data_IF_186934400348
#
_entry.id   IF_186934400348
#
_cell.length_a   1.000
_cell.length_b   1.000
_cell.length_c   1.000
_cell.angle_alpha   90.00
_cell.angle_beta   90.00
_cell.angle_gamma   90.00
#
_symmetry.space_group_name_H-M   'P 1'
#
loop_
_entity.id
_entity.type
_entity.pdbx_description
1 polymer ?
#
# COMPACT_ATOMS: atom_id res chain seq x y z
N UNK A 1 -14.00 -11.87 3.47
CA UNK A 1 -12.51 -11.66 3.99
C UNK A 1 -12.29 -10.68 5.39
N UNK A 2 -11.41 -11.07 5.55
CA UNK A 2 -10.93 -10.62 7.35
C UNK A 2 -9.31 -9.74 7.15
N UNK A 3 -9.92 -8.48 7.77
CA UNK A 3 -9.05 -7.87 8.27
C UNK A 3 -8.25 -7.75 9.56
N UNK A 4 -6.94 -7.85 9.76
CA UNK A 4 -6.35 -8.06 11.21
C UNK A 4 -5.13 -6.81 11.09
N UNK A 5 -5.00 -6.47 12.09
CA UNK A 5 -3.37 -5.33 11.96
C UNK A 5 -2.90 -5.65 13.44
N UNK A 6 -1.46 -5.72 13.24
CA UNK A 6 -0.60 -6.03 14.64
C UNK A 6 0.74 -5.02 14.32
N UNK A 7 0.75 -4.42 15.56
CA UNK A 7 2.43 -3.77 15.58
C UNK A 7 3.22 -4.36 16.24
N UNK A 8 4.29 -3.92 15.73
CA UNK A 8 5.47 -4.75 16.62
C UNK A 8 6.68 -3.39 16.60
N UNK A 9 7.06 -3.00 17.68
CA UNK A 9 7.44 -1.63 17.52
C UNK A 9 7.60 -0.69 16.37
N UNK A 10 8.48 0.01 15.74
CA UNK A 10 8.05 1.09 14.42
C UNK A 10 7.59 0.17 13.40
N UNK A 11 7.18 -1.12 12.84
CA UNK A 11 6.62 -1.35 12.53
C UNK A 11 4.99 -2.17 12.45
N UNK A 12 4.41 -1.83 11.35
CA UNK A 12 2.48 -1.95 11.44
C UNK A 12 2.89 -3.14 10.48
N UNK A 13 1.59 -4.00 10.81
CA UNK A 13 1.25 -5.45 9.40
C UNK A 13 -0.35 -5.33 9.57
N UNK A 14 -0.34 -5.59 7.88
CA UNK A 14 -2.07 -6.02 7.99
C UNK A 14 -1.84 -6.72 6.95
N UNK A 15 -3.02 -7.85 7.40
CA UNK A 15 -3.14 -8.84 7.05
C UNK A 15 -4.16 -8.93 6.73
N UNK A 16 -4.86 -9.44 5.53
CA UNK A 16 -6.11 -10.09 5.13
C UNK A 16 -5.90 -11.91 4.51
N UNK A 17 -7.18 -12.25 5.89
CA UNK A 17 -7.55 -13.82 5.61
C UNK A 17 -8.89 -14.12 4.77
N UNK A 18 -8.72 -15.50 4.66
CA UNK A 18 -9.71 -15.60 3.80
C UNK A 18 -9.96 -17.02 4.50
N UNK A 19 -11.07 -17.39 5.66
CA UNK A 19 -10.88 -18.23 6.47
C UNK A 19 -9.60 -18.30 7.46
N UNK A 20 -8.36 -18.91 7.03
CA UNK A 20 -7.90 -19.60 8.08
C UNK A 20 -6.56 -19.18 7.01
N UNK A 21 -6.80 -18.74 6.15
CA UNK A 21 -6.00 -18.55 5.09
C UNK A 21 -5.50 -17.15 4.91
N UNK A 22 -4.19 -16.81 5.07
CA UNK A 22 -3.65 -14.90 4.49
C UNK A 22 -3.41 -14.87 2.93
N UNK A 23 -4.11 -13.91 2.51
CA UNK A 23 -4.13 -13.91 0.95
C UNK A 23 -3.41 -12.29 0.87
N UNK A 24 -3.32 -11.90 2.09
CA UNK A 24 -2.17 -10.52 1.55
C UNK A 24 -2.11 -10.15 2.77
N UNK A 25 -0.73 -9.37 2.45
CA UNK A 25 0.07 -8.63 3.71
C UNK A 25 0.83 -7.49 3.30
N UNK A 26 0.51 -6.30 4.09
CA UNK A 26 1.50 -5.42 3.60
C UNK A 26 2.12 -4.79 4.99
N UNK A 27 2.89 -4.26 4.67
CA UNK A 27 3.86 -4.01 5.68
C UNK A 27 4.17 -2.47 5.70
N UNK A 28 4.53 -1.87 6.82
CA UNK A 28 4.33 -0.08 6.74
C UNK A 28 5.31 -0.26 8.29
N UNK A 29 6.42 0.88 7.98
CA UNK A 29 7.55 1.43 9.33
C UNK A 29 6.95 2.62 8.95
N UNK A 30 7.45 3.01 10.43
CA UNK A 30 7.34 4.57 11.29
C UNK A 30 8.97 5.11 10.52
N UNK A 31 9.22 6.09 9.85
CA UNK A 31 10.03 6.72 9.64
C UNK A 31 10.22 7.99 10.66
N UNK A 32 9.45 8.76 10.99
CA UNK A 32 9.00 9.89 11.75
C UNK A 32 7.76 10.02 12.31
N UNK A 33 7.55 11.40 12.81
CA UNK A 33 6.30 11.61 13.55
C UNK A 33 5.25 12.08 12.23
N UNK A 34 6.07 12.31 10.94
CA UNK A 34 5.25 13.03 9.77
C UNK A 34 5.31 12.06 8.62
N UNK A 35 6.05 11.12 9.22
CA UNK A 35 6.21 9.94 7.78
C UNK A 35 6.21 8.43 8.14
N UNK A 36 5.81 7.80 7.23
CA UNK A 36 5.50 6.62 7.27
C UNK A 36 5.90 5.91 5.69
N UNK A 37 6.41 4.13 5.96
CA UNK A 37 6.57 4.13 4.78
C UNK A 37 6.01 2.67 3.96
N UNK A 38 5.17 2.21 2.87
CA UNK A 38 4.86 1.27 3.09
C UNK A 38 6.04 0.36 2.16
N UNK A 39 6.54 -0.81 3.08
CA UNK A 39 7.96 -1.75 2.75
C UNK A 39 7.31 -2.85 1.17
N UNK A 40 5.74 -3.28 1.93
CA UNK A 40 5.64 -4.34 1.16
C UNK A 40 4.18 -4.09 0.97
N UNK A 41 3.35 -4.61 -0.51
CA UNK A 41 1.97 -5.03 -0.78
C UNK A 41 2.41 -6.29 -1.58
N UNK A 42 1.45 -7.47 -0.95
CA UNK A 42 1.49 -8.99 -1.04
C UNK A 42 0.02 -9.30 -1.28
N UNK A 43 -0.14 -9.89 -2.68
CA UNK A 43 -1.62 -10.43 -2.65
C UNK A 43 -0.86 -11.77 -3.00
N UNK A 44 -1.91 -12.62 -2.10
CA UNK A 44 -1.74 -14.14 -2.88
C UNK A 44 -1.75 -14.51 -4.14
N UNK A 45 -1.39 -15.07 -5.03
CA UNK A 45 -1.67 -15.34 -6.58
C UNK A 45 -2.86 -15.62 -7.28
N UNK A 46 -3.53 -16.48 -6.50
CA UNK A 46 -4.98 -17.02 -7.02
C UNK A 46 -6.40 -15.41 -6.68
N UNK A 47 -5.66 -14.63 -5.69
CA UNK A 47 -6.36 -13.50 -5.49
C UNK A 47 -6.13 -11.98 -5.58
N UNK A 48 -5.60 -12.10 -6.83
CA UNK A 48 -4.94 -10.93 -7.70
C UNK A 48 -5.81 -10.48 -8.08
N UNK A 49 -6.16 -8.94 -8.51
CA UNK A 49 -7.66 -8.77 -8.92
C UNK A 49 -8.78 -8.79 -8.57
N UNK A 50 -9.00 -9.38 -7.38
CA UNK A 50 -9.80 -9.30 -6.14
C UNK A 50 -10.46 -8.58 -5.15
N UNK A 51 -9.32 -7.52 -5.50
CA UNK A 51 -9.70 -6.16 -4.47
C UNK A 51 -9.07 -6.25 -3.22
N UNK A 52 -8.22 -7.45 -2.97
CA UNK A 52 -7.01 -7.60 -1.80
C UNK A 52 -6.40 -6.52 -1.05
N UNK A 53 -5.35 -5.67 -2.34
CA UNK A 53 -4.82 -4.85 -2.20
C UNK A 53 -5.41 -3.54 -1.83
N UNK A 54 -6.87 -3.41 -2.57
CA UNK A 54 -7.08 -2.21 -2.63
C UNK A 54 -7.66 -2.00 -0.97
N UNK A 55 -8.24 -3.26 -0.41
CA UNK A 55 -8.77 -3.28 0.98
C UNK A 55 -7.42 -2.91 1.78
N UNK A 56 -5.82 -3.33 1.62
CA UNK A 56 -4.93 -3.21 2.62
C UNK A 56 -4.48 -1.79 2.20
N UNK A 57 -4.37 -1.07 1.23
CA UNK A 57 -3.86 0.25 1.03
C UNK A 57 -5.31 1.20 1.58
N UNK A 58 -6.18 0.74 1.57
CA UNK A 58 -7.83 1.72 2.43
C UNK A 58 -7.53 1.61 3.70
N UNK A 59 -6.85 0.48 4.37
CA UNK A 59 -6.19 0.33 5.66
C UNK A 59 -5.55 0.67 5.85
N UNK A 60 -4.70 1.03 5.45
CA UNK A 60 -2.91 1.85 5.58
C UNK A 60 -3.60 3.03 5.91
N UNK A 61 -4.70 3.49 4.67
CA UNK A 61 -4.27 5.12 4.72
C UNK A 61 -5.28 5.55 6.16
N UNK A 62 -5.78 4.77 5.96
CA UNK A 62 -7.10 4.77 7.35
C UNK A 62 -6.48 5.15 8.69
N UNK A 63 -5.25 4.54 8.80
CA UNK A 63 -4.67 4.24 9.72
C UNK A 63 -3.70 5.39 10.16
N UNK A 64 -3.04 5.82 8.69
CA UNK A 64 -2.08 6.97 8.86
C UNK A 64 -2.23 8.13 8.02
N UNK A 65 -3.61 8.48 7.84
CA UNK A 65 -4.32 9.40 7.45
C UNK A 65 -3.59 10.76 7.52
N UNK A 66 -3.38 11.23 8.54
CA UNK A 66 -2.18 12.36 8.96
C UNK A 66 -0.92 12.33 8.69
N UNK A 67 -0.60 11.50 8.16
CA UNK A 67 0.89 11.27 8.23
C UNK A 67 1.43 10.99 6.11
N UNK A 68 2.15 11.53 5.76
CA UNK A 68 2.85 11.48 4.70
C UNK A 68 3.25 9.85 4.95
N UNK A 69 2.52 9.30 3.77
CA UNK A 69 2.71 7.58 3.17
C UNK A 69 3.66 7.85 2.13
N UNK A 70 4.89 6.76 1.89
CA UNK A 70 5.46 6.90 0.64
C UNK A 70 5.45 5.51 0.24
N UNK A 71 5.81 4.81 -0.76
CA UNK A 71 5.89 3.63 -1.09
C UNK A 71 7.18 3.57 -2.49
N UNK A 72 7.67 2.67 -2.59
CA UNK A 72 8.23 2.33 -3.76
C UNK A 72 7.79 1.65 -4.54
N UNK A 73 7.31 1.62 -6.24
CA UNK A 73 6.85 0.82 -6.75
C UNK A 73 7.88 0.19 -7.52
N UNK A 74 7.18 -1.34 -7.15
CA UNK A 74 8.30 -3.16 -7.56
C UNK A 74 6.99 -3.64 -8.37
N UNK A 75 7.17 -3.29 -9.76
CA UNK A 75 6.79 -4.55 -10.38
C UNK A 75 6.99 -6.06 -9.80
N UNK A 76 6.37 -7.08 -9.66
CA UNK A 76 6.82 -8.83 -9.34
C UNK A 76 6.03 -8.90 -10.55
N UNK A 77 7.23 -9.78 -11.52
CA UNK A 77 7.05 -10.14 -12.81
C UNK A 77 5.83 -11.64 -12.02
N UNK A 78 4.91 -12.13 -12.70
CA UNK A 78 4.60 -13.44 -12.80
C UNK A 78 4.07 -14.18 -13.82
N UNK A 79 4.49 -15.21 -13.99
CA UNK A 79 4.28 -15.54 -15.43
C UNK A 79 3.06 -16.34 -15.68
N UNK A 80 2.18 -15.87 -16.53
CA UNK A 80 0.59 -16.10 -16.54
C UNK A 80 -0.32 -15.09 -16.07
N UNK A 81 -0.12 -13.92 -15.68
CA UNK A 81 -0.54 -13.35 -14.40
C UNK A 81 -1.10 -12.25 -15.32
N UNK A 82 -1.67 -11.25 -14.54
CA UNK A 82 -2.36 -10.17 -14.79
C UNK A 82 -1.38 -8.97 -15.10
N UNK A 83 -0.98 -8.58 -16.85
CA UNK A 83 0.37 -7.62 -16.98
C UNK A 83 -0.03 -6.13 -15.85
N UNK A 84 -0.94 -5.62 -15.98
CA UNK A 84 -1.81 -4.31 -15.41
C UNK A 84 -0.63 -4.78 -14.07
N UNK A 85 -0.75 -5.09 -13.38
CA UNK A 85 0.26 -5.51 -11.71
C UNK A 85 1.56 -5.74 -12.03
N UNK A 86 2.02 -6.31 -13.32
CA UNK A 86 3.42 -6.47 -13.20
C UNK A 86 4.57 -5.48 -14.02
N UNK A 87 3.90 -4.29 -14.51
CA UNK A 87 4.34 -3.18 -15.07
C UNK A 87 4.53 -1.93 -14.08
N UNK A 88 5.69 -1.12 -13.87
CA UNK A 88 6.00 -0.24 -13.30
C UNK A 88 4.66 0.78 -13.66
N UNK A 89 4.33 0.95 -15.03
CA UNK A 89 2.90 1.35 -15.36
C UNK A 89 1.48 1.40 -14.78
N UNK A 90 1.72 0.27 -15.10
CA UNK A 90 0.15 -0.48 -14.21
C UNK A 90 0.50 -0.17 -12.80
N UNK A 91 1.26 -0.38 -11.78
CA UNK A 91 0.70 0.31 -10.88
C UNK A 91 1.16 1.42 -9.88
N UNK A 92 1.61 2.23 -10.76
CA UNK A 92 1.58 3.89 -10.98
C UNK A 92 0.00 4.20 -11.33
N UNK A 93 0.05 3.48 -12.31
CA UNK A 93 -2.01 4.10 -12.13
C UNK A 93 -2.66 3.12 -11.16
N UNK A 94 -2.79 2.36 -10.32
CA UNK A 94 -3.21 1.60 -9.43
C UNK A 94 -2.99 2.49 -8.38
N UNK A 95 -1.57 3.29 -7.84
CA UNK A 95 -1.73 3.79 -6.79
C UNK A 95 -2.24 4.90 -6.83
N UNK A 96 -2.12 5.78 -7.83
CA UNK A 96 -2.72 7.06 -8.07
C UNK A 96 -4.50 7.24 -7.87
N UNK A 97 -5.01 6.09 -7.88
CA UNK A 97 -6.54 6.20 -7.25
C UNK A 97 -6.53 6.27 -5.78
N UNK A 98 -5.51 5.86 -4.88
CA UNK A 98 -5.50 6.20 -3.83
C UNK A 98 -4.62 7.56 -3.25
N UNK A 99 -4.36 8.44 -4.50
CA UNK A 99 -4.23 10.02 -4.10
C UNK A 99 -2.51 10.13 -4.10
N UNK A 100 -1.89 8.60 -4.12
CA UNK A 100 -0.40 8.56 -4.24
C UNK A 100 0.07 9.41 -5.59
N UNK A 101 1.27 10.07 -5.84
CA UNK A 101 1.81 10.52 -6.70
C UNK A 101 3.33 10.66 -6.95
N UNK A 102 3.66 10.52 -8.05
CA UNK A 102 5.19 10.05 -8.38
C UNK A 102 6.23 11.41 -7.55
N UNK A 103 7.40 10.97 -7.52
CA UNK A 103 8.04 11.98 -6.63
C UNK A 103 9.67 11.93 -7.88
N UNK A 104 10.31 13.04 -7.72
CA UNK A 104 11.42 13.16 -9.18
C UNK A 104 12.61 12.63 -8.55
N UNK A 105 12.49 11.08 -8.31
CA UNK A 105 13.65 10.06 -7.92
C UNK A 105 13.50 10.20 -9.60
N UNK A 106 15.29 10.22 -10.16
CA UNK A 106 15.34 9.69 -11.32
C UNK A 106 16.28 8.11 -11.02
N UNK A 107 16.09 7.36 -10.75
CA UNK A 107 16.69 6.04 -10.11
C UNK A 107 15.39 5.05 -9.46
N UNK A 108 14.46 5.27 -9.13
CA UNK A 108 13.37 4.41 -8.61
C UNK A 108 12.16 5.15 -8.93
N UNK A 109 11.42 4.29 -8.86
CA UNK A 109 9.81 5.01 -8.79
C UNK A 109 9.43 4.96 -7.23
N UNK A 110 9.06 6.18 -6.30
CA UNK A 110 8.60 6.56 -5.13
C UNK A 110 7.69 7.22 -5.29
N UNK A 111 6.24 6.98 -4.86
CA UNK A 111 5.37 7.74 -4.66
C UNK A 111 5.01 8.14 -3.25
N UNK A 112 3.90 8.94 -3.32
CA UNK A 112 3.70 9.64 -1.94
C UNK A 112 2.60 10.37 -1.93
N UNK A 113 1.66 9.66 -0.97
CA UNK A 113 0.68 10.51 -0.35
C UNK A 113 0.95 11.35 0.33
N UNK A 114 0.17 12.58 0.33
CA UNK A 114 0.65 13.88 1.42
C UNK A 114 -0.54 13.77 2.27
N UNK A 115 -0.33 14.15 3.35
CA UNK A 115 -1.49 13.65 4.61
C UNK A 115 -2.92 14.32 4.28
N UNK A 116 -4.24 13.79 4.78
CA UNK A 116 -5.13 14.71 5.15
C UNK A 116 -5.38 15.17 5.86
N UNK A 117 -5.34 16.23 6.05
CA UNK A 117 -5.43 17.46 6.94
C UNK A 117 -7.12 17.55 7.53
N UNK A 118 -7.58 17.17 9.17
CA UNK A 118 -8.34 17.73 9.22
C UNK A 118 -9.28 19.07 8.57
N UNK A 119 -10.32 19.15 7.96
CA UNK A 119 -10.86 20.59 7.47
C UNK A 119 -11.44 21.74 9.14
N UNK A 120 -10.06 22.57 9.28
CA UNK A 120 -10.40 23.13 10.11
C UNK A 120 -11.93 23.72 10.12
N UNK A 121 -13.03 23.67 10.98
CA UNK A 121 -14.03 24.31 10.85
C UNK A 121 -14.40 25.68 10.67
N UNK A 122 -13.96 26.26 9.96
CA UNK A 122 -13.79 27.54 9.46
C UNK A 122 -15.03 28.08 9.08
#
# INVERSE_FOLDING_TARGET
MKIETFNHDKYHYINVYNGCVRIGKLGIEDKSDNKVHINYVVTNIKYVGKGVATLMINKAIEMFKEREISLMVKPMPRNGENIKYTTVKGLVSFYEKFGFKKTNDPIVTIMVRKPTLPTLGV
#
